data_IF_100420625475
#
_entry.id   IF_100420625475
#
_cell.length_a   1.000
_cell.length_b   1.000
_cell.length_c   1.000
_cell.angle_alpha   90.00
_cell.angle_beta   90.00
_cell.angle_gamma   90.00
#
_symmetry.space_group_name_H-M   'P 1'
#
loop_
_entity.id
_entity.type
_entity.pdbx_description
1 polymer ?
#
# COMPACT_ATOMS: atom_id res chain seq x y z
N UNK A 1 3.27 -1.76 -15.83
CA UNK A 1 4.27 -1.06 -15.37
C UNK A 1 3.60 -1.45 -13.57
N UNK A 2 3.60 -1.68 -12.49
CA UNK A 2 3.97 -1.68 -11.31
C UNK A 2 4.31 -0.59 -10.39
N UNK A 3 3.69 0.13 -9.68
CA UNK A 3 4.51 1.10 -8.59
C UNK A 3 4.58 0.49 -7.58
N UNK A 4 5.53 0.57 -6.85
CA UNK A 4 5.55 -0.18 -5.56
C UNK A 4 5.72 1.12 -4.15
N UNK A 5 5.00 1.09 -3.54
CA UNK A 5 5.03 2.17 -2.53
C UNK A 5 4.91 1.39 -1.52
N UNK A 6 5.80 1.93 -0.14
CA UNK A 6 5.85 1.43 1.17
C UNK A 6 5.31 2.55 1.54
N UNK A 7 4.30 2.78 2.35
CA UNK A 7 3.88 3.57 3.48
C UNK A 7 4.19 2.95 5.21
N UNK A 8 4.01 4.23 6.07
CA UNK A 8 3.79 3.89 7.33
C UNK A 8 2.51 5.09 7.76
N UNK A 9 1.29 4.35 8.28
CA UNK A 9 0.12 5.54 9.00
C UNK A 9 -0.24 6.36 7.50
N UNK A 10 -0.40 5.64 6.46
CA UNK A 10 -0.59 6.70 5.43
C UNK A 10 -0.04 7.44 4.69
N UNK A 11 1.27 7.39 4.71
CA UNK A 11 2.32 8.41 4.87
C UNK A 11 3.60 7.99 3.94
N UNK A 12 4.02 7.85 2.40
CA UNK A 12 4.91 7.41 1.81
C UNK A 12 5.94 7.66 2.52
N UNK A 13 7.09 6.47 2.45
CA UNK A 13 8.29 6.40 3.42
C UNK A 13 9.36 5.75 1.91
N UNK A 14 11.03 6.06 1.88
CA UNK A 14 11.10 5.51 1.20
C UNK A 14 12.73 5.45 1.77
N UNK A 15 13.55 5.35 0.92
CA UNK A 15 14.92 5.15 1.58
C UNK A 15 15.27 3.64 2.26
N UNK A 16 14.46 2.60 1.78
CA UNK A 16 14.40 1.45 2.84
C UNK A 16 13.70 2.16 4.28
N UNK A 17 12.98 2.92 4.01
CA UNK A 17 11.73 3.30 5.53
C UNK A 17 12.61 4.28 6.35
N UNK A 18 13.88 4.85 5.82
CA UNK A 18 14.76 5.62 6.81
C UNK A 18 13.79 6.96 6.48
N UNK A 19 13.47 7.47 5.18
CA UNK A 19 13.16 8.76 4.79
C UNK A 19 11.16 8.85 4.97
N UNK A 20 10.80 9.26 5.91
CA UNK A 20 9.21 9.81 5.75
C UNK A 20 9.41 11.33 5.00
N UNK A 21 8.20 11.07 4.30
CA UNK A 21 7.62 12.50 3.00
C UNK A 21 7.24 12.47 3.80
N UNK A 22 6.40 13.98 3.03
CA UNK A 22 5.06 14.59 3.33
C UNK A 22 4.03 13.84 2.38
N UNK A 23 4.08 12.98 1.83
CA UNK A 23 2.64 12.49 0.95
C UNK A 23 2.28 11.52 0.79
N UNK A 24 0.90 11.85 0.79
CA UNK A 24 -0.37 10.94 0.71
C UNK A 24 -0.12 9.69 0.27
N UNK A 25 -0.34 8.30 0.61
CA UNK A 25 -0.26 7.22 -0.30
C UNK A 25 -1.38 7.53 -0.92
N UNK A 26 -2.47 7.94 -0.64
CA UNK A 26 -4.05 7.90 -1.18
C UNK A 26 -4.21 8.85 -2.50
N UNK A 27 -3.39 10.17 -2.07
CA UNK A 27 -3.30 10.85 -2.79
C UNK A 27 -2.37 10.69 -4.26
N UNK A 28 -1.34 10.06 -3.63
CA UNK A 28 0.00 9.65 -5.26
C UNK A 28 -0.99 8.55 -5.97
N UNK A 29 -1.56 7.90 -5.39
CA UNK A 29 -2.15 6.80 -6.23
C UNK A 29 -3.44 7.13 -6.74
N UNK A 30 -4.14 8.19 -6.39
CA UNK A 30 -4.77 9.14 -7.40
C UNK A 30 -4.02 9.70 -8.99
N UNK A 31 -3.13 10.55 -8.29
CA UNK A 31 -2.45 11.21 -9.04
C UNK A 31 -1.91 10.49 -10.26
N UNK A 32 -1.26 9.16 -9.67
CA UNK A 32 -0.89 8.04 -11.01
C UNK A 32 -1.85 7.45 -11.83
N UNK A 33 -2.91 7.48 -11.13
CA UNK A 33 -4.37 6.87 -11.91
C UNK A 33 -4.66 7.88 -12.66
N UNK A 34 -5.08 9.21 -12.33
CA UNK A 34 -5.11 10.64 -13.66
C UNK A 34 -3.95 10.03 -14.55
N UNK A 35 -2.90 10.25 -14.51
CA UNK A 35 -1.70 9.87 -15.81
C UNK A 35 -1.92 8.54 -16.75
N UNK A 36 -2.82 7.30 -15.64
CA UNK A 36 -2.81 6.28 -16.73
C UNK A 36 -2.61 5.11 -16.21
N UNK A 37 -1.76 5.07 -14.63
CA UNK A 37 -1.17 3.99 -13.97
C UNK A 37 -1.91 3.43 -13.09
N UNK A 38 -2.13 2.09 -13.55
CA UNK A 38 -3.33 1.66 -12.83
C UNK A 38 -2.91 -0.13 -11.64
N UNK A 39 -1.68 -0.48 -11.92
CA UNK A 39 -1.23 -1.26 -11.12
C UNK A 39 -0.28 -0.93 -9.75
N UNK A 40 -0.47 -1.30 -8.20
CA UNK A 40 -0.38 -1.04 -7.54
C UNK A 40 0.79 -1.75 -6.46
N UNK A 41 1.99 -2.19 -5.77
CA UNK A 41 1.98 -3.11 -5.13
C UNK A 41 2.25 -2.39 -3.70
N UNK A 42 1.31 -2.84 -2.68
CA UNK A 42 1.31 -1.52 -1.49
C UNK A 42 2.48 -2.72 -0.11
N UNK A 43 2.96 -1.87 0.65
CA UNK A 43 3.50 -2.00 2.01
C UNK A 43 3.31 -1.26 2.94
N UNK A 44 2.25 -1.86 4.06
CA UNK A 44 2.83 -1.07 4.98
C UNK A 44 3.87 -1.22 6.01
N UNK A 45 4.63 -0.70 6.25
CA UNK A 45 5.83 -1.30 6.80
C UNK A 45 5.98 -1.23 7.92
N UNK A 46 5.11 -1.24 8.93
CA UNK A 46 4.31 -1.14 10.44
C UNK A 46 3.81 -2.75 10.43
N UNK A 47 3.47 -3.44 9.19
CA UNK A 47 3.24 -4.72 9.07
C UNK A 47 4.07 -5.48 8.77
N UNK A 48 4.95 -5.09 7.78
CA UNK A 48 6.11 -5.90 7.59
C UNK A 48 6.70 -7.23 8.20
N UNK A 49 7.28 -7.91 8.19
CA UNK A 49 7.80 -8.81 8.75
C UNK A 49 7.19 -9.15 10.05
N UNK A 50 6.18 -8.21 10.64
CA UNK A 50 5.74 -8.83 12.00
C UNK A 50 4.46 -9.94 12.58
N UNK A 51 4.18 -10.31 11.12
CA UNK A 51 3.40 -11.33 10.95
C UNK A 51 1.85 -11.18 11.60
N UNK A 52 1.33 -10.33 11.54
CA UNK A 52 0.22 -9.70 12.59
C UNK A 52 -0.92 -9.67 11.87
N UNK A 53 -1.03 -9.63 10.53
CA UNK A 53 -2.07 -10.16 9.24
C UNK A 53 -1.92 -8.50 8.83
N UNK A 54 -2.41 -8.54 7.47
CA UNK A 54 -2.35 -6.87 6.75
C UNK A 54 -2.93 -5.80 6.93
N UNK A 55 -2.20 -4.51 6.35
CA UNK A 55 -3.42 -3.94 7.07
C UNK A 55 -4.99 -3.68 5.97
N UNK A 56 -5.88 -3.60 6.59
CA UNK A 56 -6.54 -3.93 5.79
C UNK A 56 -7.62 -2.54 5.84
N UNK A 57 -7.83 -1.39 6.51
CA UNK A 57 -7.57 -0.08 6.61
C UNK A 57 -6.98 0.73 4.95
N UNK A 58 -5.63 0.93 5.37
CA UNK A 58 -5.41 1.35 3.52
C UNK A 58 -5.13 0.44 2.45
N UNK A 59 -5.40 -0.17 2.58
CA UNK A 59 -5.81 -1.70 1.60
C UNK A 59 -7.26 -1.47 1.05
N UNK A 60 -8.34 -0.98 2.19
CA UNK A 60 -9.44 -1.07 1.51
C UNK A 60 -9.66 0.57 1.03
N UNK A 61 -9.01 1.04 1.39
CA UNK A 61 -9.52 2.77 0.52
C UNK A 61 -8.39 3.09 -0.55
N UNK A 62 -7.60 2.05 -1.22
CA UNK A 62 -6.42 1.84 -2.17
C UNK A 62 -7.73 0.74 -3.16
N UNK A 63 -7.96 -0.23 -2.68
CA UNK A 63 -9.12 -0.91 -3.61
C UNK A 63 -10.36 -0.15 -3.66
N UNK A 64 -11.05 0.87 -3.04
CA UNK A 64 -12.07 1.62 -3.56
C UNK A 64 -11.76 2.93 -4.61
N UNK A 65 -10.55 2.95 -4.55
CA UNK A 65 -10.32 4.36 -5.66
C UNK A 65 -10.63 3.32 -7.60
N UNK A 66 -11.21 4.02 -8.20
CA UNK A 66 -11.43 3.68 -10.04
C UNK A 66 -10.28 2.98 -10.14
N UNK A 67 -10.04 1.97 -10.79
CA UNK A 67 -9.32 1.47 -11.94
C UNK A 67 -7.76 0.82 -10.99
N UNK A 68 -8.19 1.08 -9.91
CA UNK A 68 -7.02 0.98 -9.10
C UNK A 68 -6.86 -1.04 -8.56
N UNK A 69 -5.46 -1.76 -9.36
CA UNK A 69 -5.75 -2.99 -9.01
C UNK A 69 -4.40 -3.23 -8.00
N UNK A 70 -4.60 -3.49 -7.28
CA UNK A 70 -3.89 -3.34 -5.91
C UNK A 70 -2.90 -4.78 -5.23
N UNK A 71 -2.16 -4.83 -5.07
CA UNK A 71 -1.28 -6.05 -4.53
C UNK A 71 -0.71 -5.69 -3.31
N UNK A 72 -1.55 -6.56 -2.40
CA UNK A 72 -0.75 -6.05 -0.73
C UNK A 72 0.29 -7.38 -0.61
N UNK A 73 1.59 -6.90 0.05
CA UNK A 73 2.88 -7.05 0.63
C UNK A 73 3.14 -7.33 2.05
N UNK A 74 2.50 -5.69 2.71
CA UNK A 74 2.78 -6.10 4.30
C UNK A 74 2.21 -7.16 4.94
N UNK A 75 2.42 -7.71 5.69
CA UNK A 75 2.10 -8.40 6.85
C UNK A 75 1.28 -9.72 6.58
N UNK A 76 1.11 -10.06 5.37
CA UNK A 76 0.27 -11.33 4.87
C UNK A 76 1.37 -12.58 5.75
N UNK A 77 1.04 -13.02 6.06
CA UNK A 77 1.32 -14.39 7.35
C UNK A 77 0.76 -15.52 7.06
N UNK A 78 -0.26 -15.68 6.92
CA UNK A 78 -0.96 -17.13 6.63
C UNK A 78 -1.64 -17.05 5.83
N UNK A 79 -2.99 -18.55 5.71
CA UNK A 79 -3.84 -18.62 4.92
C UNK A 79 -5.13 -17.57 5.67
N UNK A 80 -5.43 -17.65 6.40
CA UNK A 80 -6.26 -17.01 7.62
C UNK A 80 -6.16 -15.21 7.15
N UNK A 81 -5.21 -14.79 6.48
CA UNK A 81 -5.18 -13.42 6.20
C UNK A 81 -5.94 -13.36 4.94
N UNK A 82 -6.19 -14.37 4.07
CA UNK A 82 -6.75 -13.80 2.61
C UNK A 82 -8.32 -13.95 2.50
N UNK A 83 -9.29 -14.21 4.10
CA UNK A 83 -10.74 -14.13 3.68
C UNK A 83 -10.62 -12.69 4.08
N UNK A 84 -10.18 -11.54 4.76
CA UNK A 84 -9.97 -11.22 5.09
C UNK A 84 -10.69 -9.96 4.28
#
# INVERSE_FOLDING_TARGET
IVISVDHKDGIIVTHGWQSTTDISLIDSMKEFLHVGFTEFLLTNVNRDGTLEGPDLEFLKEACDLDKANVIASGGISNIDDIPK
#
